data_IF_843686470754
#
_entry.id   IF_843686470754
#
_cell.length_a   1.000
_cell.length_b   1.000
_cell.length_c   1.000
_cell.angle_alpha   90.00
_cell.angle_beta   90.00
_cell.angle_gamma   90.00
#
_symmetry.space_group_name_H-M   'P 1'
#
loop_
_entity.id
_entity.type
_entity.pdbx_description
1 polymer ?
#
# COMPACT_ATOMS: atom_id res chain seq x y z
N UNK A 1 52.52 0.98 8.60
CA UNK A 1 53.47 1.72 8.05
C UNK A 1 55.47 0.90 8.22
N UNK A 2 56.05 1.14 7.38
CA UNK A 2 57.11 0.35 7.03
C UNK A 2 58.18 0.58 7.37
N UNK A 3 58.23 1.97 7.83
CA UNK A 3 59.96 2.75 7.74
C UNK A 3 60.48 3.04 6.72
N UNK A 4 60.48 2.44 5.67
CA UNK A 4 61.30 2.31 4.20
C UNK A 4 61.11 3.25 3.40
N UNK A 5 62.25 4.07 2.67
CA UNK A 5 61.71 5.05 2.13
C UNK A 5 61.04 5.10 0.98
N UNK A 6 60.45 6.15 0.52
CA UNK A 6 59.62 5.91 -0.80
C UNK A 6 60.52 5.85 -1.96
N UNK A 7 60.21 5.21 -2.91
CA UNK A 7 60.98 4.54 -4.51
C UNK A 7 61.39 5.74 -5.23
N UNK A 8 60.40 6.72 -4.82
CA UNK A 8 60.13 8.17 -5.78
C UNK A 8 59.94 8.85 -5.15
N UNK A 9 60.57 10.08 -6.10
CA UNK A 9 60.56 11.39 -5.12
C UNK A 9 59.13 11.93 -5.01
N UNK A 10 58.90 12.66 -3.67
CA UNK A 10 57.60 12.96 -3.57
C UNK A 10 57.80 14.66 -3.47
N UNK A 11 57.10 15.23 -4.07
CA UNK A 11 56.47 16.78 -4.08
C UNK A 11 56.39 17.24 -2.36
N UNK A 12 56.58 18.02 -1.73
CA UNK A 12 56.46 18.66 -0.52
C UNK A 12 56.32 19.89 -0.44
N UNK A 13 55.66 20.49 -0.20
CA UNK A 13 55.12 21.75 -0.26
C UNK A 13 54.31 22.33 0.89
N UNK A 14 54.03 23.85 1.23
CA UNK A 14 52.99 24.53 1.74
C UNK A 14 51.92 24.72 1.01
N UNK A 15 50.85 24.14 1.46
CA UNK A 15 49.82 24.70 0.76
C UNK A 15 48.45 24.85 1.99
N UNK A 16 48.04 25.83 1.56
CA UNK A 16 46.96 26.36 2.30
C UNK A 16 45.29 25.44 2.24
N UNK A 17 45.04 24.80 3.18
CA UNK A 17 44.05 23.88 3.37
C UNK A 17 42.89 24.75 4.07
N UNK A 18 41.58 25.01 3.21
CA UNK A 18 40.62 25.37 4.24
C UNK A 18 39.18 24.36 4.28
N UNK A 19 39.30 24.79 5.62
CA UNK A 19 38.15 23.71 6.67
C UNK A 19 36.44 24.20 5.93
N UNK A 20 35.61 23.56 5.00
CA UNK A 20 34.15 24.16 4.83
C UNK A 20 33.46 23.59 6.34
N UNK A 21 32.40 24.37 5.98
CA UNK A 21 31.04 24.08 6.97
C UNK A 21 30.67 23.01 7.23
N UNK A 22 30.55 22.19 5.65
CA UNK A 22 29.40 21.30 5.73
C UNK A 22 30.21 20.17 5.92
N UNK A 23 30.13 19.80 7.57
CA UNK A 23 30.62 18.45 8.44
C UNK A 23 29.41 17.72 8.46
N UNK A 24 30.04 16.19 8.60
CA UNK A 24 29.12 14.86 8.08
C UNK A 24 28.57 15.22 9.95
N UNK A 25 28.54 15.69 10.47
CA UNK A 25 27.89 15.84 12.00
C UNK A 25 27.01 16.55 11.80
N UNK A 26 26.95 17.59 10.95
CA UNK A 26 25.74 18.52 10.93
C UNK A 26 24.66 17.82 9.84
N UNK A 27 25.26 16.77 8.99
CA UNK A 27 24.41 15.94 7.90
C UNK A 27 23.80 14.55 8.05
N UNK A 28 24.64 13.59 9.02
CA UNK A 28 24.30 12.67 9.68
C UNK A 28 22.61 12.99 10.11
N UNK A 29 21.64 11.93 9.50
CA UNK A 29 20.55 11.97 10.12
C UNK A 29 19.49 10.63 9.89
N UNK A 30 18.89 9.81 10.79
CA UNK A 30 18.25 8.59 11.14
C UNK A 30 16.88 9.05 11.82
N UNK A 31 16.34 7.72 11.32
CA UNK A 31 14.76 7.42 12.22
C UNK A 31 14.33 6.65 11.89
N UNK A 32 13.95 6.07 13.09
CA UNK A 32 12.97 4.68 13.24
C UNK A 32 11.25 5.17 13.38
N UNK A 33 11.27 5.88 14.14
CA UNK A 33 9.95 6.54 14.38
C UNK A 33 9.53 8.12 14.26
N UNK A 34 8.47 8.70 14.10
CA UNK A 34 8.68 10.20 14.33
C UNK A 34 7.23 10.60 13.57
N UNK A 35 7.18 12.35 13.77
CA UNK A 35 5.70 12.84 13.16
C UNK A 35 5.29 12.41 11.86
N UNK A 36 3.99 12.62 11.63
CA UNK A 36 3.30 12.60 10.46
C UNK A 36 2.60 13.23 9.70
N UNK A 37 2.04 13.67 9.09
CA UNK A 37 1.34 14.54 7.92
C UNK A 37 -0.29 14.11 8.46
N UNK A 38 -1.12 15.15 8.93
CA UNK A 38 -2.14 14.89 9.24
C UNK A 38 -3.32 14.71 8.32
N UNK A 39 -2.82 14.89 6.95
CA UNK A 39 -3.54 14.33 5.41
C UNK A 39 -3.34 13.38 5.40
N UNK A 40 -2.09 13.45 4.97
CA UNK A 40 -1.61 12.07 3.94
C UNK A 40 -1.43 10.36 4.15
N UNK A 41 -1.36 11.11 6.37
CA UNK A 41 -0.29 10.30 6.99
C UNK A 41 1.37 9.68 6.77
N UNK A 42 2.22 10.26 6.16
CA UNK A 42 3.08 10.38 5.71
C UNK A 42 4.22 11.01 6.73
N UNK A 43 4.79 9.94 6.43
CA UNK A 43 6.96 10.68 7.27
C UNK A 43 6.54 12.40 6.98
N UNK A 44 6.98 13.09 8.33
CA UNK A 44 7.48 14.47 7.55
C UNK A 44 8.67 14.39 7.04
N UNK A 45 8.98 15.30 6.45
CA UNK A 45 10.59 15.45 5.30
C UNK A 45 11.11 16.55 6.44
N UNK A 46 12.54 16.43 6.85
CA UNK A 46 13.78 17.41 7.07
C UNK A 46 14.31 16.97 8.25
N UNK A 47 15.64 16.91 8.49
CA UNK A 47 16.52 16.71 9.74
C UNK A 47 15.63 17.42 10.88
N UNK A 48 15.06 18.30 10.75
CA UNK A 48 14.82 19.62 11.73
C UNK A 48 13.83 18.98 12.59
N UNK A 49 12.61 18.04 12.06
CA UNK A 49 11.69 17.42 12.25
C UNK A 49 11.43 15.95 12.39
N UNK A 50 12.64 15.18 12.77
CA UNK A 50 13.11 13.65 12.50
C UNK A 50 12.06 13.30 10.88
N UNK A 51 12.59 13.76 10.26
CA UNK A 51 11.68 13.65 9.07
C UNK A 51 12.42 12.16 8.33
N UNK A 52 11.72 11.62 7.92
CA UNK A 52 12.09 10.48 6.80
C UNK A 52 12.75 10.76 5.70
N UNK A 53 13.10 9.62 4.77
CA UNK A 53 14.16 9.79 3.82
C UNK A 53 12.40 9.90 2.59
N UNK A 54 12.94 10.36 1.73
CA UNK A 54 11.88 10.52 0.14
C UNK A 54 12.22 9.24 -0.36
N UNK A 55 11.75 8.60 -0.56
CA UNK A 55 11.26 7.35 -1.58
C UNK A 55 10.79 7.69 -2.85
N UNK A 56 11.28 8.18 -4.09
CA UNK A 56 10.43 8.85 -5.32
C UNK A 56 10.69 7.68 -6.29
N UNK A 57 9.84 8.18 -7.37
CA UNK A 57 9.63 7.59 -8.43
C UNK A 57 10.70 6.65 -8.89
N UNK A 58 12.08 7.68 -8.97
CA UNK A 58 13.52 6.60 -9.45
C UNK A 58 13.66 5.63 -8.93
N UNK A 59 13.54 5.57 -7.61
CA UNK A 59 13.55 4.25 -5.98
C UNK A 59 12.90 3.21 -6.40
N UNK A 60 11.48 3.55 -6.58
CA UNK A 60 10.77 2.56 -6.99
C UNK A 60 10.87 2.02 -7.84
N UNK A 61 11.38 2.66 -9.23
CA UNK A 61 12.13 1.52 -10.78
C UNK A 61 13.27 1.09 -10.46
N UNK A 62 14.18 1.44 -9.40
CA UNK A 62 14.94 0.55 -8.83
C UNK A 62 14.19 -0.30 -8.25
N UNK A 63 13.72 -0.87 -7.39
CA UNK A 63 13.10 -2.13 -6.66
C UNK A 63 12.22 -2.86 -7.44
N UNK A 64 11.22 -1.90 -8.90
CA UNK A 64 10.87 -2.58 -9.37
C UNK A 64 11.96 -3.48 -10.75
N UNK A 65 12.63 -3.00 -10.82
CA UNK A 65 13.78 -3.45 -11.89
C UNK A 65 14.10 -5.23 -11.07
N UNK A 66 14.88 -4.61 -9.57
CA UNK A 66 15.02 -5.72 -8.98
C UNK A 66 14.31 -7.01 -8.94
N UNK A 67 13.25 -6.80 -8.96
CA UNK A 67 11.85 -7.66 -8.72
C UNK A 67 11.71 -8.10 -6.88
N UNK A 68 11.92 -6.47 -6.43
CA UNK A 68 11.82 -6.84 -5.16
C UNK A 68 10.21 -6.04 -4.26
N UNK A 69 9.37 -6.96 -4.84
CA UNK A 69 8.02 -7.10 -5.01
C UNK A 69 7.39 -6.44 -3.39
N UNK A 70 8.15 -7.47 -1.90
CA UNK A 70 7.77 -7.42 -0.90
C UNK A 70 8.38 -6.24 -0.66
N UNK A 71 9.39 -5.55 -0.35
CA UNK A 71 10.53 -4.77 -0.11
C UNK A 71 9.67 -3.00 -0.92
N UNK A 72 8.80 -3.06 -1.76
CA UNK A 72 8.61 -2.32 -2.08
C UNK A 72 7.02 -2.10 -1.78
N UNK A 73 6.47 -3.18 -1.37
CA UNK A 73 5.67 -3.32 -0.39
C UNK A 73 5.15 -2.50 0.78
N UNK A 74 5.93 -3.07 1.64
CA UNK A 74 6.65 -2.66 2.89
C UNK A 74 6.96 -1.39 3.00
N UNK A 75 7.99 -0.69 1.67
CA UNK A 75 8.53 0.52 1.88
C UNK A 75 6.89 1.33 1.63
N UNK A 76 6.18 1.04 0.92
CA UNK A 76 4.64 2.04 -0.11
C UNK A 76 3.25 1.93 1.67
N UNK A 77 3.46 1.13 2.20
CA UNK A 77 2.33 0.87 3.04
C UNK A 77 2.70 1.02 4.81
N UNK A 78 3.50 -0.07 4.91
CA UNK A 78 3.73 0.35 6.22
C UNK A 78 5.04 0.67 7.11
N UNK A 79 6.05 1.24 6.00
CA UNK A 79 7.15 2.39 6.25
C UNK A 79 6.40 3.75 6.37
N UNK A 80 5.24 3.72 5.42
CA UNK A 80 4.61 4.93 5.00
C UNK A 80 3.79 5.67 5.35
N UNK A 81 2.63 5.35 4.88
CA UNK A 81 1.47 5.89 5.46
C UNK A 81 -0.01 4.87 5.92
N UNK A 82 0.02 3.49 6.12
CA UNK A 82 -0.61 2.52 6.76
C UNK A 82 -0.91 2.74 8.14
N UNK A 83 -1.76 3.38 8.94
CA UNK A 83 -1.52 3.53 10.21
C UNK A 83 -1.81 2.50 10.75
N UNK A 84 -2.62 1.27 10.08
CA UNK A 84 -3.01 0.48 10.98
C UNK A 84 -1.44 -0.84 10.96
N UNK A 85 -1.19 -1.06 9.70
CA UNK A 85 -0.33 -1.92 9.26
C UNK A 85 1.30 -1.45 10.62
N UNK A 86 1.18 -0.11 10.59
CA UNK A 86 2.59 0.49 11.03
C UNK A 86 2.68 0.12 12.83
N UNK A 87 1.30 0.28 13.33
CA UNK A 87 1.59 -0.27 15.04
C UNK A 87 1.70 -1.32 15.09
N UNK A 88 0.92 -2.31 14.16
CA UNK A 88 0.88 -3.95 14.06
C UNK A 88 2.56 -4.24 14.00
N UNK A 89 3.06 -3.81 12.88
CA UNK A 89 4.21 -3.86 12.71
C UNK A 89 5.09 -3.78 13.93
N UNK A 90 4.75 -2.38 14.66
CA UNK A 90 6.19 -2.10 15.97
C UNK A 90 5.92 -3.17 17.01
N UNK A 91 4.12 -3.55 16.84
CA UNK A 91 4.06 -4.45 18.33
C UNK A 91 4.87 -5.84 18.11
N UNK A 92 4.77 -6.02 16.61
CA UNK A 92 5.35 -7.70 16.31
C UNK A 92 6.79 -7.85 16.48
N UNK A 93 7.30 -6.11 15.75
CA UNK A 93 9.27 -5.97 16.20
C UNK A 93 9.44 -6.25 17.84
N UNK A 94 8.60 -5.24 18.35
CA UNK A 94 8.73 -5.58 20.07
C UNK A 94 8.64 -6.89 20.83
N UNK A 95 7.45 -7.79 19.79
CA UNK A 95 7.41 -9.37 20.11
C UNK A 95 8.18 -10.60 20.44
N UNK A 96 9.21 -9.72 18.77
CA UNK A 96 10.05 -10.56 18.01
C UNK A 96 9.31 -11.46 17.32
N UNK A 97 8.03 -11.10 16.61
CA UNK A 97 7.26 -12.23 15.60
C UNK A 97 7.50 -11.07 14.29
N UNK A 98 8.32 -11.72 12.98
CA UNK A 98 8.12 -11.18 12.19
C UNK A 98 6.49 -10.96 11.27
N UNK A 99 5.49 -11.13 11.53
CA UNK A 99 4.64 -10.89 10.68
C UNK A 99 4.27 -9.68 10.03
N UNK A 100 4.30 -9.54 8.84
CA UNK A 100 4.15 -8.37 7.56
C UNK A 100 2.08 -8.60 7.27
N UNK A 101 1.22 -7.85 8.11
CA UNK A 101 0.08 -7.59 7.39
C UNK A 101 0.03 -6.28 6.73
N UNK A 102 -0.14 -6.15 5.70
CA UNK A 102 0.24 -5.06 4.67
C UNK A 102 -1.59 -4.49 4.51
N UNK A 103 -2.27 -3.68 4.98
CA UNK A 103 -3.63 -2.93 4.04
C UNK A 103 -3.24 -2.36 3.37
N UNK A 104 -4.59 -1.44 3.18
CA UNK A 104 -4.80 -0.49 2.45
C UNK A 104 -4.11 0.79 2.56
N UNK A 105 -2.91 1.27 1.88
CA UNK A 105 -2.49 2.87 2.09
C UNK A 105 -4.00 4.26 2.26
N UNK A 106 -3.51 5.05 3.44
CA UNK A 106 -4.35 6.01 3.38
C UNK A 106 -4.29 7.09 2.37
N UNK A 107 -3.45 7.46 1.71
CA UNK A 107 -3.28 8.16 0.39
C UNK A 107 -3.52 8.07 -0.50
N UNK A 108 -4.03 6.62 -0.65
CA UNK A 108 -5.31 5.83 -1.78
C UNK A 108 -6.79 6.68 -1.39
N UNK A 109 -6.71 6.49 0.28
CA UNK A 109 -8.08 6.63 0.34
C UNK A 109 -7.98 8.42 0.24
N UNK A 110 -7.57 8.79 0.41
CA UNK A 110 -7.26 10.80 0.24
C UNK A 110 -7.84 10.70 -1.22
N UNK A 111 -6.79 10.31 -2.27
CA UNK A 111 -7.05 10.10 -3.48
C UNK A 111 -8.74 10.03 -3.84
N UNK A 112 -9.61 8.70 -3.56
CA UNK A 112 -10.47 8.23 -3.50
C UNK A 112 -11.57 9.63 -3.47
N UNK A 113 -11.27 10.30 -2.07
CA UNK A 113 -12.28 11.47 -1.15
C UNK A 113 -11.78 12.44 -2.40
N UNK A 114 -10.41 12.67 -2.38
CA UNK A 114 -10.66 14.22 -3.51
C UNK A 114 -10.93 14.00 -4.70
N UNK A 115 -11.53 12.54 -5.66
CA UNK A 115 -11.66 12.42 -6.96
C UNK A 115 -13.71 12.40 -6.94
N UNK A 116 -13.83 12.00 -5.31
CA UNK A 116 -15.25 11.74 -5.11
C UNK A 116 -15.75 13.31 -5.20
N UNK A 117 -14.59 14.56 -4.43
CA UNK A 117 -15.74 15.54 -4.26
C UNK A 117 -15.44 16.50 -6.07
N UNK A 118 -15.04 16.00 -6.84
CA UNK A 118 -14.62 16.47 -8.36
C UNK A 118 -16.43 15.70 -8.64
N UNK A 119 -17.09 15.16 -8.39
CA UNK A 119 -18.31 14.22 -8.55
C UNK A 119 -17.79 13.16 -9.75
N UNK A 120 -16.67 12.61 -9.38
CA UNK A 120 -16.57 11.01 -9.76
C UNK A 120 -16.85 10.41 -9.15
N UNK A 121 -17.85 9.35 -9.15
CA UNK A 121 -18.07 8.41 -8.61
C UNK A 121 -16.88 7.33 -8.68
N UNK A 122 -16.06 6.59 -7.75
CA UNK A 122 -15.34 5.68 -7.74
C UNK A 122 -15.45 4.96 -6.49
N UNK A 123 -15.63 3.29 -7.09
CA UNK A 123 -16.02 2.77 -5.87
C UNK A 123 -15.41 1.22 -6.06
N UNK A 124 -14.66 0.93 -5.11
CA UNK A 124 -14.31 -0.84 -5.21
C UNK A 124 -15.02 -1.67 -5.80
N UNK A 125 -15.09 -2.16 -7.03
CA UNK A 125 -15.50 -3.61 -7.48
C UNK A 125 -15.97 -4.30 -6.34
N UNK A 126 -14.77 -4.88 -5.45
CA UNK A 126 -14.93 -6.19 -4.75
C UNK A 126 -15.80 -5.97 -3.39
N UNK A 127 -16.43 -4.51 -3.11
CA UNK A 127 -16.99 -3.90 -2.32
C UNK A 127 -18.60 -3.91 -2.92
N UNK A 128 -18.79 -3.80 -4.21
CA UNK A 128 -19.59 -3.32 -4.88
C UNK A 128 -20.28 -5.22 -4.94
N UNK A 129 -19.03 -5.66 -5.23
CA UNK A 129 -19.64 -7.29 -5.36
C UNK A 129 -20.00 -7.98 -3.92
N UNK A 130 -19.37 -7.64 -2.88
CA UNK A 130 -19.60 -7.98 -2.08
C UNK A 130 -21.48 -7.49 -1.36
N UNK A 131 -21.70 -6.09 -1.57
CA UNK A 131 -22.97 -5.17 -0.96
C UNK A 131 -24.04 -6.16 -2.16
N UNK A 132 -23.77 -6.43 -3.45
CA UNK A 132 -24.45 -7.00 -4.17
C UNK A 132 -24.93 -8.48 -3.62
N UNK A 133 -23.75 -9.40 -3.50
CA UNK A 133 -23.59 -10.88 -2.72
C UNK A 133 -24.71 -10.60 -1.38
N UNK A 134 -24.25 -9.52 -0.65
CA UNK A 134 -25.10 -9.50 0.39
C UNK A 134 -27.02 -9.19 0.17
N UNK A 135 -27.00 -8.36 -0.84
CA UNK A 135 -28.78 -8.43 -1.37
C UNK A 135 -29.15 -9.52 -1.88
N UNK A 136 -28.43 -10.10 -2.76
CA UNK A 136 -29.08 -11.64 -3.53
C UNK A 136 -28.63 -12.39 -1.82
N UNK A 137 -28.52 -12.51 -1.20
CA UNK A 137 -29.08 -13.34 0.41
C UNK A 137 -29.56 -13.20 0.76
N UNK A 138 -29.85 -11.19 1.30
CA UNK A 138 -31.56 -11.32 1.60
C UNK A 138 -31.99 -11.11 0.76
N UNK A 139 -32.35 -12.40 -0.48
CA UNK A 139 -33.36 -12.62 -1.20
C UNK A 139 -33.80 -14.03 -0.57
N UNK A 140 -33.11 -15.01 0.35
CA UNK A 140 -33.40 -15.77 0.99
C UNK A 140 -34.24 -15.49 2.31
N UNK A 141 -34.63 -14.03 2.68
CA UNK A 141 -35.39 -13.84 3.50
C UNK A 141 -37.01 -13.33 2.69
N UNK A 142 -37.12 -13.11 1.58
CA UNK A 142 -38.06 -13.48 0.75
C UNK A 142 -38.61 -14.78 0.74
N UNK A 143 -37.80 -15.86 0.80
CA UNK A 143 -38.11 -16.91 -0.02
C UNK A 143 -39.51 -17.15 1.96
N UNK A 144 -39.23 -16.59 2.77
CA UNK A 144 -40.26 -16.68 3.62
C UNK A 144 -41.74 -15.89 3.47
N UNK A 145 -42.13 -15.46 2.58
CA UNK A 145 -43.32 -15.24 2.02
C UNK A 145 -44.39 -16.31 1.84
N UNK A 146 -45.47 -16.31 2.67
CA UNK A 146 -46.37 -17.21 2.20
C UNK A 146 -47.25 -17.56 1.10
N UNK A 147 -47.21 -18.64 0.22
CA UNK A 147 -48.33 -18.88 -0.69
C UNK A 147 -48.11 -18.19 -2.41
N UNK A 148 -49.03 -17.24 -2.31
CA UNK A 148 -49.31 -16.69 -3.56
C UNK A 148 -48.17 -16.22 -4.59
N UNK A 149 -46.72 -15.49 -3.99
CA UNK A 149 -45.22 -14.88 -4.70
C UNK A 149 -44.55 -15.92 -5.50
N UNK A 150 -44.83 -17.73 -4.78
CA UNK A 150 -44.13 -18.61 -5.07
C UNK A 150 -44.47 -18.93 -6.86
N UNK A 151 -45.53 -18.98 -6.80
CA UNK A 151 -46.20 -19.10 -8.45
C UNK A 151 -45.42 -18.07 -9.45
N UNK A 152 -45.54 -17.01 -8.83
CA UNK A 152 -44.74 -15.89 -9.81
C UNK A 152 -43.52 -15.83 -10.15
N UNK A 153 -42.18 -16.43 -8.83
CA UNK A 153 -40.93 -16.79 -9.05
C UNK A 153 -41.02 -17.97 -9.77
N UNK A 154 -41.77 -19.26 -10.40
CA UNK A 154 -41.43 -19.69 -11.35
C UNK A 154 -41.89 -19.56 -12.88
N UNK A 155 -43.00 -18.39 -13.35
CA UNK A 155 -42.62 -17.63 -14.13
C UNK A 155 -41.66 -16.78 -14.72
N UNK A 156 -41.19 -16.41 -13.38
CA UNK A 156 -40.09 -15.52 -14.53
C UNK A 156 -38.29 -16.11 -14.16
N UNK A 157 -38.09 -17.56 -14.48
CA UNK A 157 -36.78 -18.20 -14.43
C UNK A 157 -36.34 -17.71 -15.58
N UNK A 158 -35.42 -17.26 -16.44
CA UNK A 158 -34.84 -17.41 -17.45
C UNK A 158 -34.83 -18.97 -18.15
N UNK A 159 -34.12 -19.83 -17.23
CA UNK A 159 -33.59 -20.76 -17.14
C UNK A 159 -34.56 -22.47 -17.54
N UNK A 160 -35.58 -22.66 -17.00
CA UNK A 160 -36.27 -23.22 -17.61
C UNK A 160 -36.72 -24.08 -19.04
N UNK A 161 -36.26 -22.65 -20.07
CA UNK A 161 -36.48 -22.99 -21.42
C UNK A 161 -35.27 -23.63 -22.46
N UNK A 162 -34.27 -24.17 -21.33
CA UNK A 162 -32.98 -24.72 -21.97
C UNK A 162 -33.35 -26.14 -21.99
N UNK A 163 -34.00 -26.32 -20.40
CA UNK A 163 -33.99 -27.76 -19.93
C UNK A 163 -35.09 -28.40 -21.16
N UNK A 164 -36.57 -27.55 -21.08
CA UNK A 164 -37.51 -28.00 -21.84
C UNK A 164 -37.49 -28.82 -23.49
N UNK A 165 -36.61 -27.90 -24.16
CA UNK A 165 -36.06 -28.14 -25.41
C UNK A 165 -35.14 -29.62 -25.53
N UNK A 166 -34.70 -30.23 -24.48
CA UNK A 166 -34.01 -31.71 -24.36
C UNK A 166 -35.15 -32.75 -24.17
N UNK A 167 -36.40 -32.18 -23.53
CA UNK A 167 -37.38 -33.10 -23.72
C UNK A 167 -37.89 -33.55 -24.54
N UNK A 168 -38.40 -32.55 -25.46
CA UNK A 168 -39.50 -32.72 -26.65
C UNK A 168 -38.59 -32.95 -27.91
N UNK A 169 -37.19 -33.68 -27.71
CA UNK A 169 -36.21 -33.88 -28.79
C UNK A 169 -37.01 -35.45 -28.94
N UNK A 170 -37.44 -35.93 -28.08
CA UNK A 170 -37.02 -37.17 -27.98
C UNK A 170 -38.80 -38.61 -27.86
N UNK A 171 -39.72 -37.97 -28.60
CA UNK A 171 -40.70 -38.29 -28.98
C UNK A 171 -40.86 -37.55 -30.57
#
# INVERSE_FOLDING_TARGET
>A
MTSERFSQKVTVGYAYIMKLHHLVDEKIHARSIGPYSLVTQQPLGGKAQFGGQRFGEMEVWALEAYGAAYTLQELLTVKSDDVHGRNKIYESIVKGRHQLDTGLPESFKVLISELKSLCLNIELLQKLMMKRGKALMNWKKLQKMPGILQLLQLILKPNLWRQRKRLMSLQ
#
